data_IF_843183468091
#
_entry.id   IF_843183468091
#
_cell.length_a   1.000
_cell.length_b   1.000
_cell.length_c   1.000
_cell.angle_alpha   90.00
_cell.angle_beta   90.00
_cell.angle_gamma   90.00
#
_symmetry.space_group_name_H-M   'P 1'
#
loop_
_entity.id
_entity.type
_entity.pdbx_description
1 polymer ?
#
# COMPACT_ATOMS: atom_id res chain seq x y z
N UNK A 1 1.40 2.53 8.39
CA UNK A 1 2.24 1.37 9.23
C UNK A 1 1.85 0.40 9.00
N UNK A 2 2.25 -1.11 9.50
CA UNK A 2 2.04 -2.71 9.24
C UNK A 2 0.70 -2.92 9.84
N UNK A 3 -0.14 -3.20 9.03
CA UNK A 3 -1.72 -3.48 9.43
C UNK A 3 -1.52 -5.32 9.65
N UNK A 4 -0.89 -5.88 10.03
CA UNK A 4 -0.88 -7.06 10.32
C UNK A 4 -1.15 -7.91 9.02
N UNK A 5 -1.25 -9.66 8.71
CA UNK A 5 -1.09 -10.07 7.93
C UNK A 5 -2.71 -9.73 6.73
N UNK A 6 -2.63 -10.17 5.78
CA UNK A 6 -3.69 -9.96 4.90
C UNK A 6 -4.26 -8.50 4.42
N UNK A 7 -3.97 -7.88 5.61
CA UNK A 7 -4.63 -6.17 5.32
C UNK A 7 -3.93 -5.43 4.39
N UNK A 8 -4.30 -4.79 4.10
CA UNK A 8 -4.15 -3.52 2.29
C UNK A 8 -3.81 -2.26 3.28
N UNK A 9 -1.80 -2.17 3.14
CA UNK A 9 -1.88 -0.85 3.18
C UNK A 9 -1.66 -0.08 2.11
N UNK A 10 -2.60 1.26 2.48
CA UNK A 10 -3.14 2.29 1.46
C UNK A 10 -1.70 2.83 0.56
N UNK A 11 -1.92 3.43 -0.45
CA UNK A 11 -0.82 4.15 -1.32
C UNK A 11 -0.40 5.12 -0.10
N UNK A 12 -1.26 5.92 0.30
CA UNK A 12 -0.80 7.37 0.73
C UNK A 12 0.22 6.33 2.08
N UNK A 13 -0.44 5.69 3.06
CA UNK A 13 0.74 4.75 3.86
C UNK A 13 1.74 4.36 3.67
N UNK A 14 1.81 3.94 2.15
CA UNK A 14 3.39 3.65 2.13
C UNK A 14 4.19 4.67 1.68
N UNK A 15 3.30 5.80 1.37
CA UNK A 15 4.25 6.67 1.05
C UNK A 15 4.79 7.33 1.83
N UNK A 16 3.52 7.89 3.07
CA UNK A 16 4.31 8.12 4.09
C UNK A 16 5.55 7.35 5.25
N UNK A 17 5.55 6.05 4.98
CA UNK A 17 6.50 5.25 5.54
C UNK A 17 7.93 5.29 4.49
N UNK A 18 7.80 5.34 3.50
CA UNK A 18 8.92 5.45 2.84
C UNK A 18 9.56 7.09 3.18
N UNK A 19 8.67 8.18 3.39
CA UNK A 19 9.15 9.36 3.84
C UNK A 19 10.13 9.29 4.96
N UNK A 20 9.34 8.38 6.02
CA UNK A 20 10.03 8.69 7.41
C UNK A 20 10.76 8.11 7.47
N UNK A 21 11.03 6.83 6.35
CA UNK A 21 12.50 5.93 6.78
C UNK A 21 13.87 6.85 5.53
N UNK A 22 13.38 7.70 4.59
CA UNK A 22 14.21 8.33 4.19
C UNK A 22 15.00 9.55 4.85
N UNK A 23 13.91 10.03 5.56
CA UNK A 23 14.22 10.96 6.74
C UNK A 23 15.27 11.06 7.76
N UNK A 24 14.54 9.58 8.46
CA UNK A 24 15.69 8.90 9.58
C UNK A 24 17.02 8.56 9.32
N UNK A 25 16.99 7.62 7.36
CA UNK A 25 18.26 7.63 7.14
C UNK A 25 19.04 8.46 6.84
N UNK A 26 18.61 9.95 6.62
CA UNK A 26 19.40 10.93 6.01
C UNK A 26 20.00 11.33 7.95
N UNK A 27 19.52 11.28 9.04
CA UNK A 27 19.76 11.39 10.50
C UNK A 27 20.51 10.59 11.04
N UNK A 28 20.61 9.54 9.85
CA UNK A 28 21.91 8.63 10.34
C UNK A 28 20.78 7.25 11.36
N UNK A 29 20.02 6.69 10.73
CA UNK A 29 19.73 5.72 12.32
C UNK A 29 19.48 4.97 10.62
N UNK A 30 19.79 3.19 11.94
CA UNK A 30 19.26 2.24 10.90
C UNK A 30 18.22 1.63 9.81
N UNK A 31 17.95 1.43 8.80
CA UNK A 31 16.95 1.40 7.96
C UNK A 31 16.28 0.20 8.43
N UNK A 32 16.80 -0.93 9.03
CA UNK A 32 16.43 -1.87 9.71
C UNK A 32 15.81 -1.80 10.98
N UNK A 33 16.25 -1.05 11.78
CA UNK A 33 15.89 -0.47 13.13
C UNK A 33 14.44 0.68 12.67
N UNK A 34 14.28 1.71 12.13
CA UNK A 34 13.33 1.82 11.52
C UNK A 34 12.21 1.14 10.87
N UNK A 35 12.70 0.03 9.90
CA UNK A 35 11.66 -0.65 9.68
C UNK A 35 10.81 -1.10 10.47
N UNK A 36 11.65 -2.01 11.64
CA UNK A 36 10.84 -2.45 12.85
C UNK A 36 10.12 -1.64 13.84
N UNK A 37 10.31 0.06 13.87
CA UNK A 37 9.36 1.15 14.48
C UNK A 37 8.49 1.22 13.34
N UNK A 38 8.50 0.88 12.25
CA UNK A 38 7.14 1.32 11.13
C UNK A 38 5.93 -0.09 11.72
N UNK A 39 6.57 -0.92 12.13
CA UNK A 39 5.99 -2.58 11.90
C UNK A 39 5.77 -2.99 10.79
N UNK A 40 6.82 -2.88 10.07
CA UNK A 40 7.27 -3.35 8.31
C UNK A 40 7.91 -3.94 8.46
N UNK A 41 8.47 -5.04 7.80
CA UNK A 41 9.53 -5.70 7.04
C UNK A 41 10.19 -4.79 6.08
N UNK A 42 11.58 -4.60 6.18
CA UNK A 42 12.75 -3.80 5.22
C UNK A 42 12.32 -4.08 3.99
N UNK A 43 12.55 -5.75 3.67
CA UNK A 43 11.96 -6.05 2.30
C UNK A 43 10.51 -5.34 1.70
N UNK A 44 9.79 -5.23 2.58
CA UNK A 44 8.75 -5.04 2.20
C UNK A 44 8.58 -3.46 1.61
N UNK A 45 9.05 -2.52 2.63
CA UNK A 45 9.67 -1.25 2.37
C UNK A 45 10.06 -1.34 0.77
N UNK A 46 11.53 -1.75 0.54
CA UNK A 46 12.13 -1.71 -0.46
C UNK A 46 11.02 -2.27 -2.04
N UNK A 47 10.18 -3.07 -1.66
CA UNK A 47 9.67 -3.60 -2.19
C UNK A 47 8.32 -2.19 -2.57
N UNK A 48 8.21 -1.84 -1.67
CA UNK A 48 7.29 -0.37 -1.94
C UNK A 48 8.13 0.79 -2.99
N UNK A 49 9.27 0.80 -2.40
CA UNK A 49 10.16 2.07 -3.13
C UNK A 49 10.27 1.64 -4.94
N UNK A 50 9.98 -0.14 -4.84
CA UNK A 50 10.17 0.20 -6.57
C UNK A 50 9.04 0.18 -7.23
N UNK A 51 7.90 0.20 -6.34
CA UNK A 51 6.55 0.21 -6.72
C UNK A 51 6.25 1.51 -7.37
N UNK A 52 7.01 2.56 -6.40
CA UNK A 52 6.70 4.19 -7.29
C UNK A 52 7.66 4.55 -7.78
N UNK A 53 8.92 3.86 -7.74
CA UNK A 53 10.08 4.43 -9.12
C UNK A 53 9.54 4.05 -10.64
N UNK A 54 8.47 3.19 -10.53
CA UNK A 54 8.22 3.04 -11.88
C UNK A 54 7.00 4.00 -12.55
N UNK A 55 6.11 3.92 -13.68
CA UNK A 55 4.62 4.01 -14.02
C UNK A 55 3.58 3.92 -12.72
N UNK A 56 4.08 2.79 -11.34
CA UNK A 56 3.46 2.77 -10.67
C UNK A 56 2.65 3.87 -9.62
N UNK A 57 1.84 4.20 -9.00
CA UNK A 57 1.20 4.77 -8.08
C UNK A 57 1.10 4.38 -6.49
N UNK A 58 1.72 3.26 -6.85
CA UNK A 58 1.88 2.57 -5.25
C UNK A 58 0.14 2.02 -5.04
N UNK A 59 -0.42 2.03 -5.74
CA UNK A 59 -1.66 1.31 -5.44
C UNK A 59 -1.63 -0.48 -5.44
N UNK A 60 -2.88 -0.74 -4.94
CA UNK A 60 -3.13 -2.04 -5.02
C UNK A 60 -3.30 -2.75 -6.55
N UNK A 61 -2.28 -3.83 -6.67
CA UNK A 61 -2.12 -4.13 -8.29
C UNK A 61 -2.98 -6.05 -8.03
N UNK A 62 -3.51 -6.85 -7.13
CA UNK A 62 -4.58 -7.80 -6.69
C UNK A 62 -5.46 -7.85 -8.51
N UNK A 63 -5.48 -8.42 -8.94
CA UNK A 63 -6.05 -8.45 -10.39
C UNK A 63 -7.29 -8.45 -10.43
N UNK A 64 -7.94 -9.16 -9.06
CA UNK A 64 -9.26 -9.20 -8.87
C UNK A 64 -9.76 -10.76 -9.40
N UNK A 65 -10.77 -11.11 -9.46
CA UNK A 65 -11.29 -12.10 -10.36
C UNK A 65 -11.55 -12.10 -12.11
N UNK A 66 -10.92 -12.89 -12.91
CA UNK A 66 -11.49 -12.51 -14.15
C UNK A 66 -12.95 -12.83 -13.99
N UNK A 67 -13.25 -13.99 -13.74
CA UNK A 67 -14.88 -14.05 -13.60
C UNK A 67 -15.82 -13.16 -13.71
N UNK A 68 -16.78 -13.39 -14.60
CA UNK A 68 -18.34 -12.28 -14.74
C UNK A 68 -19.31 -13.31 -13.90
N UNK A 69 -19.56 -12.33 -12.97
CA UNK A 69 -20.84 -12.66 -12.08
C UNK A 69 -22.10 -12.29 -12.21
N UNK A 70 -23.20 -12.84 -12.24
CA UNK A 70 -24.75 -12.57 -13.17
C UNK A 70 -24.73 -11.44 -12.34
N UNK A 71 -24.53 -11.29 -10.62
CA UNK A 71 -25.36 -10.25 -9.73
C UNK A 71 -24.25 -9.21 -9.63
N UNK A 72 -23.25 -9.35 -10.49
CA UNK A 72 -22.11 -7.91 -10.58
C UNK A 72 -23.25 -6.55 -10.22
N UNK A 73 -22.92 -5.96 -8.98
CA UNK A 73 -23.60 -4.48 -9.36
C UNK A 73 -22.88 -3.85 -10.49
N UNK A 74 -23.78 -3.47 -10.93
CA UNK A 74 -23.63 -1.80 -11.99
C UNK A 74 -22.82 -0.91 -11.69
N UNK A 75 -22.02 -0.07 -12.06
CA UNK A 75 -21.41 1.07 -11.61
C UNK A 75 -22.57 2.07 -11.41
N UNK A 76 -23.55 1.85 -11.63
CA UNK A 76 -24.86 2.99 -11.03
C UNK A 76 -25.09 2.54 -9.85
N UNK A 77 -25.19 1.24 -9.59
CA UNK A 77 -25.70 0.82 -8.23
C UNK A 77 -24.57 0.59 -7.36
N UNK A 78 -23.30 0.90 -7.59
CA UNK A 78 -22.40 0.85 -6.43
C UNK A 78 -22.21 2.08 -6.61
N UNK A 79 -22.68 3.12 -7.32
CA UNK A 79 -22.52 4.82 -6.95
C UNK A 79 -24.15 4.85 -6.06
N UNK A 80 -25.07 4.54 -5.99
CA UNK A 80 -26.27 4.45 -5.28
C UNK A 80 -25.76 4.13 -3.41
N UNK A 81 -25.19 3.06 -3.60
CA UNK A 81 -24.63 2.63 -2.02
C UNK A 81 -23.46 4.08 -1.50
N UNK A 82 -22.77 4.03 -2.45
CA UNK A 82 -21.93 4.97 -1.83
C UNK A 82 -22.09 6.54 -1.34
N UNK A 83 -23.44 6.43 -2.02
CA UNK A 83 -24.17 7.94 -1.79
C UNK A 83 -25.28 7.74 -0.65
N UNK A 84 -25.13 6.52 0.49
CA UNK A 84 -26.52 6.58 1.49
C UNK A 84 -25.69 6.37 2.36
#
# INVERSE_FOLDING_TARGET
MGRGRGRLTCPGDRRKALQILDEGIVDGASAHELAVLLGVGLTTLQRWRRRFAGAGDGGDRRKGSHRHAAHRLSEEERQRILLT
#
